data_IF_366114452085
#
_entry.id   IF_366114452085
#
_cell.length_a   1.000
_cell.length_b   1.000
_cell.length_c   1.000
_cell.angle_alpha   90.00
_cell.angle_beta   90.00
_cell.angle_gamma   90.00
#
_symmetry.space_group_name_H-M   'P 1'
#
loop_
_entity.id
_entity.type
_entity.pdbx_description
1 polymer ?
#
# COMPACT_ATOMS: atom_id res chain seq x y z
N UNK A 1 0.55 4.48 -5.88
CA UNK A 1 0.50 4.22 -6.66
C UNK A 1 1.87 3.20 -7.18
N UNK A 2 2.39 2.63 -7.54
CA UNK A 2 3.05 1.40 -8.08
C UNK A 2 3.58 1.32 -9.51
N UNK A 3 4.66 1.43 -9.66
CA UNK A 3 4.87 0.80 -11.38
C UNK A 3 6.15 -0.01 -10.95
N UNK A 4 5.68 -1.45 -11.62
CA UNK A 4 5.81 -2.64 -11.64
C UNK A 4 7.04 -2.54 -13.18
N UNK A 5 8.51 -2.77 -12.85
CA UNK A 5 9.19 -3.62 -14.62
C UNK A 5 9.80 -4.28 -14.22
N UNK A 6 9.84 -5.58 -14.97
CA UNK A 6 11.07 -6.68 -15.34
C UNK A 6 11.95 -6.38 -15.95
N UNK A 7 12.90 -6.46 -15.25
CA UNK A 7 14.54 -6.74 -15.66
C UNK A 7 14.57 -7.67 -16.17
N UNK A 8 16.02 -7.76 -16.65
CA UNK A 8 16.53 -8.57 -17.88
C UNK A 8 17.22 -10.00 -16.69
N UNK A 9 17.20 -10.08 -15.44
CA UNK A 9 17.23 -11.51 -14.72
C UNK A 9 15.85 -11.91 -14.22
N UNK A 10 14.55 -11.29 -14.60
CA UNK A 10 13.33 -11.82 -14.66
C UNK A 10 12.74 -11.30 -12.99
N UNK A 11 13.75 -10.47 -12.81
CA UNK A 11 12.96 -9.94 -11.69
C UNK A 11 12.45 -8.40 -11.92
N UNK A 12 11.11 -8.93 -10.54
CA UNK A 12 10.04 -7.19 -10.82
C UNK A 12 11.06 -6.67 -9.88
N UNK A 13 10.88 -5.45 -10.23
CA UNK A 13 11.61 -3.63 -9.27
C UNK A 13 10.59 -3.17 -9.17
N UNK A 14 9.83 -2.56 -8.14
CA UNK A 14 9.16 -1.85 -7.66
C UNK A 14 9.63 -0.49 -7.71
N UNK A 15 8.62 0.56 -8.33
CA UNK A 15 8.93 2.10 -7.94
C UNK A 15 7.67 2.71 -7.38
N UNK A 16 7.99 3.07 -6.01
CA UNK A 16 6.18 4.43 -5.50
C UNK A 16 6.25 5.47 -6.17
N UNK A 17 5.40 5.18 -6.82
CA UNK A 17 4.66 7.21 -7.43
C UNK A 17 3.80 7.33 -6.25
N UNK A 18 4.26 8.63 -5.20
CA UNK A 18 2.99 9.48 -5.28
C UNK A 18 2.19 9.87 -5.61
N UNK A 19 1.22 9.97 -5.54
CA UNK A 19 0.24 10.94 -6.83
C UNK A 19 -0.37 12.24 -5.72
N UNK A 20 -0.43 13.57 -6.73
CA UNK A 20 -0.99 14.38 -5.91
C UNK A 20 -2.41 14.78 -5.79
N UNK A 21 -3.15 14.91 -4.28
CA UNK A 21 -4.52 14.98 -4.64
C UNK A 21 -4.87 16.62 -5.47
N UNK A 22 -5.74 16.98 -6.67
CA UNK A 22 -5.97 18.04 -7.36
C UNK A 22 -6.67 19.07 -6.65
N UNK A 23 -7.51 19.87 -7.22
CA UNK A 23 -8.46 20.60 -6.64
C UNK A 23 -9.89 20.25 -6.55
N UNK A 24 -10.62 18.96 -7.08
CA UNK A 24 -11.33 17.97 -7.32
C UNK A 24 -10.90 17.39 -6.51
N UNK A 25 -12.03 17.25 -4.78
CA UNK A 25 -12.19 16.44 -3.80
C UNK A 25 -12.12 14.65 -4.47
N UNK A 26 -11.19 14.12 -3.81
CA UNK A 26 -10.89 12.27 -4.53
C UNK A 26 -10.21 12.18 -5.57
N UNK A 27 -9.80 13.20 -6.24
CA UNK A 27 -9.40 13.03 -7.74
C UNK A 27 -7.40 13.60 -7.14
N UNK A 28 -6.60 12.06 -7.79
CA UNK A 28 -5.67 12.37 -7.69
C UNK A 28 -4.79 12.38 -8.82
N UNK A 29 -3.57 12.80 -9.30
CA UNK A 29 -2.96 12.98 -10.81
C UNK A 29 -1.52 12.21 -9.90
N UNK A 30 -0.96 11.87 -11.08
CA UNK A 30 0.56 11.35 -11.05
C UNK A 30 0.96 11.66 -12.84
N UNK A 31 2.34 11.38 -12.66
CA UNK A 31 2.88 11.08 -14.06
C UNK A 31 3.68 10.25 -13.98
N UNK A 32 4.25 9.25 -14.88
CA UNK A 32 5.42 8.47 -15.08
C UNK A 32 5.70 7.89 -16.36
N UNK A 33 6.59 8.04 -16.36
CA UNK A 33 7.44 7.53 -17.94
C UNK A 33 8.07 6.08 -17.43
N UNK A 34 6.96 4.74 -18.67
CA UNK A 34 7.33 3.63 -18.20
C UNK A 34 7.89 3.09 -19.60
N UNK A 35 8.77 1.83 -19.47
CA UNK A 35 9.10 1.34 -20.28
C UNK A 35 8.30 0.55 -21.21
N UNK A 36 8.21 -0.37 -22.34
CA UNK A 36 7.42 -1.14 -22.98
C UNK A 36 7.48 -2.13 -22.19
N UNK A 37 6.25 -2.71 -21.76
CA UNK A 37 5.75 -3.69 -21.55
C UNK A 37 5.71 -3.77 -20.02
N UNK A 38 5.93 -2.35 -19.43
CA UNK A 38 5.75 -2.34 -17.44
C UNK A 38 4.10 -2.31 -17.03
N UNK A 39 4.11 -2.82 -16.28
CA UNK A 39 2.94 -2.96 -15.23
C UNK A 39 2.42 -2.27 -14.98
N UNK A 40 1.50 -1.05 -14.68
CA UNK A 40 1.27 0.16 -13.58
C UNK A 40 0.27 -0.63 -12.63
N UNK A 41 0.83 -0.72 -11.56
CA UNK A 41 -0.28 -1.11 -10.31
C UNK A 41 -0.61 0.68 -9.46
N UNK A 42 -2.20 0.37 -9.50
CA UNK A 42 -2.55 1.40 -8.87
C UNK A 42 -3.35 0.76 -7.10
N UNK A 43 -2.11 1.28 -6.51
CA UNK A 43 -3.23 0.92 -4.92
C UNK A 43 -3.20 1.84 -4.06
N UNK A 44 -4.27 1.95 -3.49
CA UNK A 44 -4.53 2.42 -2.04
C UNK A 44 -3.75 2.38 -1.12
N UNK A 45 -2.73 3.80 -0.49
CA UNK A 45 -1.69 3.47 0.86
C UNK A 45 -3.06 2.60 1.79
N UNK A 46 -2.61 1.78 2.86
CA UNK A 46 -2.80 0.85 3.52
C UNK A 46 -4.00 -0.12 3.00
N UNK A 47 -4.74 -0.48 1.83
CA UNK A 47 -4.84 -1.57 1.34
C UNK A 47 -3.82 -2.66 0.84
N UNK A 48 -3.78 -3.32 1.74
CA UNK A 48 -2.57 -4.42 1.80
C UNK A 48 -3.16 -5.93 1.20
N UNK A 49 -4.25 -5.86 1.70
CA UNK A 49 -4.60 -7.30 0.55
C UNK A 49 -5.40 -6.92 -0.95
N UNK A 50 -5.02 -5.67 -1.42
CA UNK A 50 -5.73 -5.16 -2.39
C UNK A 50 -7.23 -5.63 -3.00
N UNK A 51 -8.20 -5.73 -1.74
CA UNK A 51 -9.72 -5.63 -1.55
C UNK A 51 -10.28 -4.27 -2.31
N UNK A 52 -9.38 -3.12 -2.32
CA UNK A 52 -9.85 -2.31 -2.48
C UNK A 52 -10.33 -1.26 -1.38
N UNK A 53 -10.34 -1.47 0.17
CA UNK A 53 -10.39 -0.92 1.15
C UNK A 53 -9.54 -0.95 2.00
N UNK A 54 -9.11 -0.11 2.66
CA UNK A 54 -8.23 -0.23 4.07
C UNK A 54 -9.10 -0.12 4.83
N UNK A 55 -8.93 -1.54 5.58
CA UNK A 55 -9.62 -1.82 6.78
C UNK A 55 -8.57 -2.50 7.96
N UNK A 56 -9.44 -3.29 9.15
CA UNK A 56 -9.08 -4.10 9.87
C UNK A 56 -7.84 -5.38 9.18
N UNK A 57 -7.95 -6.11 8.29
CA UNK A 57 -7.46 -6.78 7.60
C UNK A 57 -6.49 -6.61 7.17
N UNK A 58 -5.92 -5.39 6.55
CA UNK A 58 -4.87 -4.88 6.25
C UNK A 58 -3.67 -4.83 7.55
N UNK A 59 -4.27 -4.41 8.57
CA UNK A 59 -3.40 -3.62 9.76
C UNK A 59 -3.39 -5.71 10.11
N UNK A 60 -3.91 -6.57 9.88
CA UNK A 60 -3.61 -8.12 10.43
C UNK A 60 -2.80 -8.64 9.93
N UNK A 61 -2.66 -8.02 8.65
CA UNK A 61 -1.85 -8.47 7.70
C UNK A 61 -0.81 -8.34 8.05
N UNK A 62 -0.21 -7.15 8.59
CA UNK A 62 1.09 -6.64 8.90
C UNK A 62 1.45 -7.15 10.20
N UNK A 63 0.56 -7.01 11.31
CA UNK A 63 0.93 -8.11 12.58
C UNK A 63 1.22 -9.38 12.08
N UNK A 64 0.44 -10.13 11.29
CA UNK A 64 0.91 -11.20 10.77
C UNK A 64 2.33 -11.44 9.67
N UNK A 65 2.41 -10.60 9.55
CA UNK A 65 3.94 -10.26 9.27
C UNK A 65 5.18 -10.56 10.25
N UNK A 66 4.75 -9.27 11.36
CA UNK A 66 5.49 -8.71 12.28
C UNK A 66 5.46 -10.19 13.05
N UNK A 67 4.89 -10.96 13.06
CA UNK A 67 4.60 -12.48 14.33
C UNK A 67 5.44 -13.62 13.21
N UNK A 68 5.49 -13.57 11.66
CA UNK A 68 6.18 -14.98 10.70
C UNK A 68 5.12 -15.81 10.90
N UNK A 69 3.90 -14.96 10.99
CA UNK A 69 2.88 -16.61 10.53
C UNK A 69 2.49 -16.22 9.06
N UNK A 70 2.96 -14.94 8.47
CA UNK A 70 2.36 -14.51 7.28
C UNK A 70 3.76 -14.16 6.73
N UNK A 71 4.26 -14.50 5.20
CA UNK A 71 5.29 -13.81 4.30
C UNK A 71 4.49 -12.62 3.29
N UNK A 72 4.72 -11.56 3.60
CA UNK A 72 3.98 -10.29 2.45
C UNK A 72 5.24 -11.15 1.21
N UNK A 73 4.22 -10.86 0.08
CA UNK A 73 5.16 -10.38 -0.44
C UNK A 73 5.79 -8.88 -1.09
N UNK A 74 6.12 -8.86 -1.64
CA UNK A 74 7.16 -7.61 -2.23
C UNK A 74 5.85 -6.18 -2.47
N UNK A 75 4.97 -6.80 -3.19
CA UNK A 75 4.03 -5.55 -3.64
C UNK A 75 3.25 -5.18 -1.98
N UNK A 76 2.59 -6.16 -1.50
CA UNK A 76 2.22 -5.78 -0.09
C UNK A 76 3.12 -5.30 1.06
N UNK A 77 4.67 -5.33 1.10
CA UNK A 77 5.89 -4.59 1.75
C UNK A 77 5.61 -2.92 1.47
N UNK A 78 5.51 -2.99 -0.12
CA UNK A 78 5.91 -1.49 -0.46
C UNK A 78 4.43 -0.84 -0.49
N UNK A 79 3.00 -1.51 -0.10
CA UNK A 79 2.30 -0.61 -0.23
C UNK A 79 1.81 -0.60 1.58
N UNK A 80 2.48 -1.30 2.28
CA UNK A 80 2.37 -1.43 3.83
C UNK A 80 3.31 -0.90 4.73
N UNK A 81 4.52 -0.58 3.96
CA UNK A 81 5.25 0.35 4.35
C UNK A 81 5.43 1.47 4.40
N UNK A 82 5.14 2.05 5.77
CA UNK A 82 4.33 3.58 5.74
C UNK A 82 5.60 4.50 5.93
N UNK A 83 6.70 4.35 6.60
CA UNK A 83 7.69 5.34 6.77
C UNK A 83 9.38 5.06 5.79
N UNK A 84 8.80 4.23 4.94
CA UNK A 84 9.81 4.09 3.67
C UNK A 84 11.42 3.20 3.98
N UNK A 85 11.15 2.09 5.25
CA UNK A 85 12.54 1.63 6.03
C UNK A 85 12.47 0.18 5.12
N UNK A 86 11.73 0.34 4.33
CA UNK A 86 11.41 -1.20 3.64
C UNK A 86 11.05 -2.39 4.73
N UNK A 87 11.27 -2.37 5.76
CA UNK A 87 10.63 -3.11 6.91
C UNK A 87 9.48 -3.41 7.32
N UNK A 88 8.61 -4.18 7.15
CA UNK A 88 6.99 -4.48 8.02
C UNK A 88 7.10 -4.89 9.71
N UNK A 89 6.63 -3.31 10.04
CA UNK A 89 7.01 -3.16 11.57
C UNK A 89 5.39 -3.19 12.24
N UNK A 90 5.48 -3.03 13.70
CA UNK A 90 4.36 -2.55 14.66
C UNK A 90 3.69 -1.21 14.32
N UNK A 91 4.87 -0.11 13.51
CA UNK A 91 4.72 1.37 13.73
C UNK A 91 3.59 1.32 12.55
N UNK A 92 3.81 0.20 11.43
CA UNK A 92 2.92 0.31 10.03
C UNK A 92 1.58 -0.34 10.25
N UNK A 93 1.38 -1.42 11.18
CA UNK A 93 0.16 -1.67 11.51
C UNK A 93 -0.94 -0.75 12.20
N UNK A 94 -0.32 0.35 13.40
CA UNK A 94 -0.75 1.10 13.80
C UNK A 94 -1.21 2.03 12.65
N UNK A 95 -0.18 2.75 12.16
CA UNK A 95 -0.68 3.78 10.67
C UNK A 95 -1.92 3.25 10.20
N UNK A 96 -2.08 2.03 9.25
CA UNK A 96 -2.99 1.57 9.11
C UNK A 96 -4.51 1.41 9.64
N UNK A 97 -4.36 1.22 11.00
CA UNK A 97 -5.30 0.76 12.62
C UNK A 97 -5.60 2.72 12.70
N UNK A 98 -4.99 3.81 12.54
CA UNK A 98 -5.21 5.25 12.25
C UNK A 98 -5.83 5.67 11.23
N UNK A 99 -5.53 5.44 10.11
CA UNK A 99 -6.53 5.78 8.71
C UNK A 99 -7.72 4.78 9.04
N UNK A 100 -7.95 3.73 9.11
CA UNK A 100 -9.01 2.98 9.47
C UNK A 100 -9.89 3.51 10.66
N UNK A 101 -9.49 4.35 11.55
CA UNK A 101 -10.27 5.00 12.79
C UNK A 101 -10.70 6.30 12.26
N UNK A 102 -10.20 6.97 11.54
CA UNK A 102 -10.51 8.40 10.65
C UNK A 102 -11.10 8.05 10.13
N UNK A 103 -11.16 7.08 8.79
CA UNK A 103 -12.47 6.89 7.96
C UNK A 103 -13.38 5.92 8.21
N UNK A 104 -13.47 5.81 9.47
CA UNK A 104 -14.78 5.11 10.41
C UNK A 104 -15.78 6.03 11.01
N UNK A 105 -16.88 6.82 10.60
CA UNK A 105 -17.72 7.27 11.61
C UNK A 105 -17.81 6.78 12.86
N UNK A 106 -17.11 7.47 14.24
CA UNK A 106 -17.80 6.69 15.42
C UNK A 106 -18.99 6.42 15.69
N UNK A 107 -20.25 6.96 14.85
CA UNK A 107 -21.57 6.52 15.05
C UNK A 107 -22.12 5.24 14.64
N UNK A 108 -21.05 4.50 13.71
CA UNK A 108 -21.03 3.15 13.00
C UNK A 108 -20.32 2.02 13.99
N UNK A 109 -19.77 2.66 15.43
CA UNK A 109 -18.46 1.43 15.66
C UNK A 109 -19.84 0.62 17.01
N UNK A 110 -21.18 1.02 16.99
CA UNK A 110 -21.74 -0.12 17.96
C UNK A 110 -23.09 -0.37 17.34
#
# INVERSE_FOLDING_TARGET
MLIAETNEDDETVYERIEAQETEDEGVYLFEATVEEGAEIIVAVRGDINLDGTTDLKDAMIVMQSYSQAYIPTELEVLIADFDDDVELSLKDAMIVMQIYSEAVDPANLW
#
